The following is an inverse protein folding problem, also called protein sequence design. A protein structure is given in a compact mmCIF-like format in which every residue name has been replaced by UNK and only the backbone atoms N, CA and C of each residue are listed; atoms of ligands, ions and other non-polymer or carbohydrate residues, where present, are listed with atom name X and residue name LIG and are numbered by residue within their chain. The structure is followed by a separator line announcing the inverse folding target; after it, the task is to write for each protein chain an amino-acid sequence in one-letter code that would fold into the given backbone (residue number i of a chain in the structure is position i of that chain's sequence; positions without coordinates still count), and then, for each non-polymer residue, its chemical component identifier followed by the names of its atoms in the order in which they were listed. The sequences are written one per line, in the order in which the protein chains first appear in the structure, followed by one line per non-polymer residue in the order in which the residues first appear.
data_IF_437974476474
#
_entry.id   IF_437974476474
#
_cell.length_a   1.000
_cell.length_b   1.000
_cell.length_c   1.000
_cell.angle_alpha   90.00
_cell.angle_beta   90.00
_cell.angle_gamma   90.00
#
_symmetry.space_group_name_H-M   'P 1'
#
loop_
_entity.id
_entity.type
_entity.pdbx_description
1 polymer ?
#
# COMPACT_ATOMS: atom_id res chain seq x y z
N UNK A 1 -7.20 -37.40 -9.54
CA UNK A 1 -6.54 -36.32 -10.34
C UNK A 1 -7.36 -36.21 -11.77
N UNK A 2 -7.04 -34.68 -11.43
CA UNK A 2 -7.69 -34.03 -12.31
C UNK A 2 -6.45 -33.47 -13.51
N UNK A 3 -6.16 -34.14 -14.43
CA UNK A 3 -4.79 -33.83 -15.72
C UNK A 3 -5.57 -33.10 -16.28
N UNK A 4 -4.62 -31.94 -16.51
CA UNK A 4 -3.74 -31.65 -17.95
C UNK A 4 -2.54 -30.60 -17.32
N UNK A 5 -1.66 -31.34 -17.06
CA UNK A 5 -0.46 -30.92 -17.45
C UNK A 5 -0.40 -29.68 -18.62
N UNK A 6 -0.28 -28.91 -18.69
CA UNK A 6 0.06 -27.56 -19.49
C UNK A 6 0.67 -28.65 -20.89
N UNK A 7 1.88 -29.12 -20.71
CA UNK A 7 3.22 -29.94 -21.34
C UNK A 7 1.78 -31.09 -22.45
N UNK A 8 0.89 -31.84 -21.73
CA UNK A 8 0.09 -33.02 -22.63
C UNK A 8 -0.95 -32.52 -23.57
N UNK A 9 -1.20 -31.28 -23.39
CA UNK A 9 -2.41 -31.04 -24.63
C UNK A 9 -2.20 -30.48 -26.17
N UNK A 10 -2.04 -31.26 -26.77
CA UNK A 10 -1.54 -31.40 -28.49
C UNK A 10 -2.44 -30.56 -29.04
N UNK A 11 -3.13 -29.48 -28.64
CA UNK A 11 -3.92 -28.32 -29.38
C UNK A 11 -2.82 -27.25 -29.16
N UNK A 12 -2.46 -27.35 -27.84
CA UNK A 12 -1.16 -26.12 -27.50
C UNK A 12 -0.12 -26.16 -28.31
N UNK A 13 0.22 -27.51 -28.55
CA UNK A 13 1.51 -27.66 -28.69
C UNK A 13 1.00 -27.39 -30.66
N UNK A 14 0.42 -27.69 -31.35
CA UNK A 14 0.34 -27.27 -32.72
C UNK A 14 0.09 -25.64 -33.06
N UNK A 15 -0.87 -25.47 -32.37
CA UNK A 15 -0.70 -23.48 -32.14
C UNK A 15 0.43 -22.88 -31.75
N UNK A 16 1.25 -23.04 -31.43
CA UNK A 16 2.97 -23.01 -31.56
C UNK A 16 3.22 -22.84 -32.83
N UNK A 17 2.87 -23.18 -33.75
CA UNK A 17 3.98 -23.13 -34.65
C UNK A 17 3.16 -21.90 -36.03
N UNK A 18 1.77 -21.67 -36.06
CA UNK A 18 1.24 -20.85 -36.40
C UNK A 18 -0.48 -19.92 -35.96
N UNK A 19 0.33 -18.71 -35.78
CA UNK A 19 -0.42 -17.37 -34.89
C UNK A 19 -0.28 -17.43 -33.53
N UNK A 20 0.33 -16.23 -32.78
CA UNK A 20 0.07 -15.67 -32.29
C UNK A 20 -0.85 -15.72 -30.95
N UNK A 21 -0.43 -16.91 -30.14
CA UNK A 21 -1.25 -17.43 -28.86
C UNK A 21 -1.29 -16.16 -27.91
N UNK A 22 -2.35 -15.33 -28.43
CA UNK A 22 -2.02 -14.02 -27.31
C UNK A 22 -2.89 -14.07 -25.95
N UNK A 23 -2.34 -14.50 -25.36
CA UNK A 23 -2.92 -15.11 -23.99
C UNK A 23 -2.85 -13.69 -23.43
N UNK A 24 -3.19 -12.67 -23.78
CA UNK A 24 -3.74 -11.63 -23.19
C UNK A 24 -5.40 -11.08 -23.57
N UNK A 25 -5.31 -11.79 -25.02
CA UNK A 25 -6.64 -11.66 -25.43
C UNK A 25 -7.70 -12.77 -25.13
N UNK A 26 -6.73 -14.14 -24.76
CA UNK A 26 -7.49 -15.01 -24.25
C UNK A 26 -7.80 -14.80 -22.80
N UNK A 27 -7.17 -14.58 -22.16
CA UNK A 27 -7.29 -13.59 -20.23
C UNK A 27 -8.53 -12.84 -19.87
N UNK A 28 -8.57 -12.18 -21.48
CA UNK A 28 -9.85 -10.74 -21.18
C UNK A 28 -11.04 -11.56 -22.07
N UNK A 29 -10.95 -12.46 -22.87
CA UNK A 29 -12.60 -13.30 -22.90
C UNK A 29 -12.94 -14.24 -21.82
N UNK A 30 -11.76 -14.65 -21.25
CA UNK A 30 -12.43 -15.69 -20.07
C UNK A 30 -12.90 -14.92 -19.13
N UNK A 31 -12.32 -13.41 -18.54
CA UNK A 31 -13.11 -12.63 -17.96
C UNK A 31 -14.13 -11.95 -17.99
N UNK A 32 -14.34 -11.47 -19.38
CA UNK A 32 -15.64 -10.93 -19.95
C UNK A 32 -16.95 -12.53 -19.79
N UNK A 33 -16.17 -13.11 -20.25
CA UNK A 33 -17.12 -14.39 -19.93
C UNK A 33 -17.79 -14.91 -18.70
N UNK A 34 -16.93 -14.78 -17.40
CA UNK A 34 -16.90 -14.53 -16.06
C UNK A 34 -18.03 -13.66 -15.74
N UNK A 35 -17.83 -12.32 -16.22
CA UNK A 35 -18.98 -11.39 -15.94
C UNK A 35 -20.01 -11.36 -16.07
N UNK A 36 -20.07 -11.78 -17.48
CA UNK A 36 -21.68 -12.24 -17.95
C UNK A 36 -22.35 -13.21 -17.81
N UNK A 37 -22.05 -14.16 -17.27
CA UNK A 37 -22.43 -15.46 -17.26
C UNK A 37 -22.70 -15.11 -15.70
N UNK A 38 -21.84 -14.69 -14.64
CA UNK A 38 -22.14 -14.92 -13.28
C UNK A 38 -23.54 -14.06 -13.07
N UNK A 39 -24.29 -15.37 -12.28
CA UNK A 39 -25.83 -14.26 -12.12
C UNK A 39 -25.87 -13.48 -10.59
N UNK A 40 -25.24 -14.30 -9.38
CA UNK A 40 -25.01 -13.66 -7.90
C UNK A 40 -24.04 -13.21 -7.90
N UNK A 41 -23.10 -14.42 -7.76
CA UNK A 41 -21.20 -13.51 -7.31
C UNK A 41 -20.12 -14.04 -8.24
N UNK A 42 -19.29 -13.64 -8.49
CA UNK A 42 -18.08 -14.23 -8.84
C UNK A 42 -16.83 -13.88 -8.56
N UNK A 43 -16.26 -14.88 -8.15
CA UNK A 43 -14.95 -15.30 -7.58
C UNK A 43 -13.38 -15.31 -8.32
N UNK A 44 -12.86 -14.42 -8.71
CA UNK A 44 -11.78 -14.32 -9.71
C UNK A 44 -10.46 -14.61 -8.53
N UNK A 45 -9.52 -15.48 -9.09
CA UNK A 45 -8.73 -15.86 -8.42
C UNK A 45 -7.07 -16.21 -9.21
N UNK A 46 -6.13 -15.42 -8.91
CA UNK A 46 -5.20 -15.70 -9.49
C UNK A 46 -4.10 -16.59 -9.39
N UNK A 47 -2.89 -17.09 -9.96
CA UNK A 47 -2.04 -17.70 -9.78
C UNK A 47 -0.51 -17.12 -10.48
N UNK A 48 0.42 -16.00 -9.08
CA UNK A 48 1.41 -15.36 -9.71
C UNK A 48 0.97 -13.96 -9.57
N UNK A 49 0.75 -13.24 -10.60
CA UNK A 49 0.27 -11.72 -10.62
C UNK A 49 -0.79 -11.69 -10.97
N UNK A 50 -1.47 -10.28 -10.33
CA UNK A 50 -3.00 -9.84 -10.67
C UNK A 50 -3.20 -9.67 -12.06
N UNK A 51 -4.58 -10.02 -12.59
CA UNK A 51 -5.18 -9.88 -13.81
C UNK A 51 -5.23 -8.40 -14.01
N UNK A 52 -4.36 -8.03 -14.90
CA UNK A 52 -4.44 -6.34 -15.31
C UNK A 52 -5.62 -6.07 -15.90
N UNK A 53 -7.12 -6.66 -15.73
CA UNK A 53 -8.27 -6.47 -15.99
C UNK A 53 -8.76 -6.25 -15.07
N UNK A 54 -8.37 -6.29 -14.02
CA UNK A 54 -9.17 -5.99 -12.44
C UNK A 54 -8.38 -4.39 -12.10
N UNK A 55 -9.54 -3.76 -12.76
CA UNK A 55 -9.30 -2.41 -12.95
C UNK A 55 -8.92 -1.91 -11.42
N UNK A 56 -8.30 -1.10 -11.11
CA UNK A 56 -8.76 0.08 -9.70
C UNK A 56 -9.52 0.41 -9.17
N UNK A 57 -10.83 0.76 -10.34
CA UNK A 57 -12.29 0.58 -9.79
C UNK A 57 -12.73 -0.43 -9.41
N UNK A 58 -12.37 -1.41 -10.23
CA UNK A 58 -13.22 -2.53 -10.01
C UNK A 58 -12.78 -3.26 -8.26
N UNK A 59 -11.20 -2.93 -7.71
CA UNK A 59 -11.13 -3.48 -6.86
C UNK A 59 -11.54 -2.57 -5.56
N UNK A 60 -11.70 -0.83 -5.84
CA UNK A 60 -12.53 0.13 -5.25
C UNK A 60 -13.87 -0.24 -5.01
N UNK A 61 -14.66 -1.10 -5.95
CA UNK A 61 -16.42 -1.11 -5.82
C UNK A 61 -15.97 -2.66 -4.30
N UNK A 62 -15.27 -3.53 -4.51
CA UNK A 62 -14.75 -4.46 -3.57
C UNK A 62 -14.46 -4.36 -1.98
N UNK A 63 -13.55 -3.08 -2.58
CA UNK A 63 -12.71 -2.38 -1.11
C UNK A 63 -13.90 -1.29 -0.61
N UNK A 64 -14.67 -1.39 -0.71
CA UNK A 64 -15.99 0.01 -0.59
C UNK A 64 -16.67 -0.76 0.22
N UNK A 65 -17.10 -2.49 0.14
CA UNK A 65 -18.17 -3.09 0.63
C UNK A 65 -17.42 -3.59 1.72
N UNK A 66 -15.91 -4.08 1.33
CA UNK A 66 -15.09 -4.68 2.54
C UNK A 66 -14.60 -3.82 3.67
N UNK A 67 -14.96 -1.94 3.03
CA UNK A 67 -15.01 -0.62 4.18
C UNK A 67 -16.07 -0.44 4.35
N UNK A 68 -17.25 -0.94 4.42
CA UNK A 68 -18.39 -0.86 5.01
C UNK A 68 -18.43 -1.39 6.31
N UNK A 69 -17.79 -2.77 5.89
CA UNK A 69 -17.58 -3.66 6.91
C UNK A 69 -16.76 -3.16 7.95
N UNK A 70 -15.59 -2.98 7.31
CA UNK A 70 -14.40 -2.42 8.49
C UNK A 70 -14.92 -1.03 9.12
N UNK A 71 -15.40 -0.52 8.50
CA UNK A 71 -16.11 0.88 9.12
C UNK A 71 -16.70 0.77 10.19
N UNK A 72 -17.42 -0.15 10.28
CA UNK A 72 -18.52 -0.51 11.28
C UNK A 72 -17.80 -1.02 12.26
N UNK A 73 -16.56 -1.87 11.74
CA UNK A 73 -15.72 -2.38 13.02
C UNK A 73 -14.65 -1.43 13.61
N UNK A 74 -14.18 -0.55 12.47
CA UNK A 74 -13.59 0.32 12.79
C UNK A 74 -13.98 1.71 13.70
N UNK A 75 -15.39 1.98 13.85
CA UNK A 75 -16.32 2.76 14.81
C UNK A 75 -16.25 1.66 16.28
N UNK A 76 -16.26 0.73 15.93
CA UNK A 76 -16.37 -0.56 17.47
C UNK A 76 -14.93 -0.26 18.23
N UNK A 77 -13.76 0.00 16.79
CA UNK A 77 -12.32 0.23 17.73
C UNK A 77 -12.44 1.82 18.06
N UNK A 78 -12.14 2.58 17.43
CA UNK A 78 -12.43 3.75 18.06
C UNK A 78 -12.83 4.20 19.04
N UNK A 79 -13.74 3.72 19.55
CA UNK A 79 -14.42 3.68 21.30
C UNK A 79 -13.70 2.91 21.94
N UNK A 80 -12.73 2.31 21.59
CA UNK A 80 -11.68 1.92 22.68
C UNK A 80 -10.23 2.26 22.08
N UNK A 81 -10.00 3.09 21.15
CA UNK A 81 -8.70 3.87 20.83
C UNK A 81 -8.27 4.88 21.98
N UNK A 82 -7.43 4.77 22.64
CA UNK A 82 -6.91 5.34 23.53
C UNK A 82 -5.73 6.73 22.29
N UNK A 83 -6.52 7.73 22.56
CA UNK A 83 -6.32 9.18 21.94
C UNK A 83 -4.52 9.46 22.51
N UNK A 84 -4.18 8.77 23.08
CA UNK A 84 -3.04 9.81 23.62
C UNK A 84 -2.40 10.45 22.09
N UNK A 85 -1.61 11.62 23.12
CA UNK A 85 -1.52 12.50 22.19
C UNK A 85 0.30 11.99 21.75
N UNK A 86 0.65 11.16 21.56
CA UNK A 86 1.62 10.35 21.14
C UNK A 86 1.40 9.91 19.79
N UNK A 87 -0.01 9.37 20.00
CA UNK A 87 -0.53 8.29 18.60
C UNK A 87 -0.67 9.60 17.42
N UNK A 88 -1.23 10.70 18.14
CA UNK A 88 -1.24 12.39 17.33
C UNK A 88 -0.13 12.65 16.88
N UNK A 89 0.80 12.70 17.60
CA UNK A 89 1.97 13.31 17.16
C UNK A 89 3.00 12.32 16.22
N UNK A 90 3.11 10.95 16.54
CA UNK A 90 3.50 10.04 15.08
C UNK A 90 2.38 10.31 13.88
N UNK A 91 1.04 10.40 13.61
CA UNK A 91 0.53 10.45 12.44
C UNK A 91 1.01 11.81 11.65
N UNK A 92 1.12 12.81 12.71
CA UNK A 92 1.44 14.40 11.98
C UNK A 92 3.15 14.11 11.51
N UNK A 93 3.90 13.46 12.20
CA UNK A 93 5.20 13.50 11.51
C UNK A 93 5.02 12.48 10.35
N UNK A 94 3.94 11.58 10.22
CA UNK A 94 4.21 10.48 8.72
C UNK A 94 3.72 11.33 7.82
N UNK A 95 2.47 12.19 7.91
CA UNK A 95 2.06 13.20 7.44
C UNK A 95 3.38 14.00 6.27
N UNK A 96 3.56 14.70 7.28
CA UNK A 96 4.69 15.82 6.89
C UNK A 96 5.80 15.25 6.29
N UNK A 97 6.51 13.73 6.53
CA UNK A 97 7.14 13.15 5.63
C UNK A 97 6.99 12.82 4.48
N UNK A 98 5.96 12.33 4.49
CA UNK A 98 5.14 11.61 2.88
C UNK A 98 5.21 13.55 1.95
N UNK A 99 4.25 14.22 2.51
CA UNK A 99 4.55 15.47 1.73
C UNK A 99 6.16 15.71 1.22
N UNK A 100 7.18 15.82 2.37
CA UNK A 100 8.30 16.28 1.76
C UNK A 100 8.78 15.26 0.50
N UNK A 101 8.62 13.93 0.90
CA UNK A 101 9.09 12.47 -0.31
C UNK A 101 8.29 13.04 -1.55
N UNK A 102 6.95 13.69 -1.67
CA UNK A 102 6.59 13.88 -2.98
C UNK A 102 6.93 15.28 -3.58
N UNK A 103 6.96 15.91 -2.52
CA UNK A 103 7.99 17.12 -3.04
C UNK A 103 9.11 16.72 -3.45
N UNK A 104 10.32 15.74 -3.05
CA UNK A 104 11.47 16.39 -3.67
C UNK A 104 11.50 15.10 -4.13
N UNK A 105 10.98 14.26 -4.48
CA UNK A 105 10.63 12.49 -5.12
C UNK A 105 11.87 11.55 -4.46
N UNK A 106 12.17 11.83 -3.36
CA UNK A 106 13.21 11.04 -2.52
C UNK A 106 11.95 9.95 -1.70
N UNK A 107 12.32 8.86 -1.78
CA UNK A 107 11.71 7.74 -0.93
C UNK A 107 12.05 8.28 0.41
N UNK A 108 10.37 7.69 1.29
CA UNK A 108 10.44 8.39 2.42
C UNK A 108 11.33 7.71 3.34
N UNK A 109 11.73 7.25 3.73
CA UNK A 109 13.10 6.67 4.87
C UNK A 109 14.01 7.81 4.51
N UNK A 110 15.11 7.90 3.15
CA UNK A 110 15.91 8.84 2.72
C UNK A 110 15.68 10.48 3.77
N UNK A 111 14.15 10.64 3.81
CA UNK A 111 13.60 11.68 4.68
C UNK A 111 14.14 11.44 5.97
N UNK A 112 13.29 10.64 6.31
CA UNK A 112 13.42 9.92 8.61
C UNK A 112 13.05 8.79 8.15
N UNK A 113 13.61 7.85 9.13
CA UNK A 113 13.09 6.43 9.42
C UNK A 113 11.68 6.22 9.94
N UNK A 114 11.10 5.10 9.71
CA UNK A 114 10.01 5.30 11.03
C UNK A 114 10.70 5.38 12.63
N UNK A 115 11.96 4.68 12.46
CA UNK A 115 12.50 4.37 14.22
C UNK A 115 12.29 5.76 14.93
N UNK A 116 12.78 6.66 13.82
CA UNK A 116 13.08 8.20 14.23
C UNK A 116 11.72 8.65 14.55
N UNK A 117 10.67 8.64 13.69
CA UNK A 117 9.01 8.96 14.30
C UNK A 117 8.96 8.63 15.13
N UNK A 118 9.15 7.23 15.85
CA UNK A 118 8.59 6.69 16.86
C UNK A 118 9.38 7.24 17.84
N UNK A 119 10.95 7.63 18.12
CA UNK A 119 12.06 7.95 19.06
C UNK A 119 11.32 9.58 18.94
N UNK A 120 11.56 10.13 18.08
CA UNK A 120 11.15 11.35 18.11
C UNK A 120 9.21 11.93 18.72
N UNK A 121 8.46 11.31 18.84
CA UNK A 121 7.00 10.88 19.36
C UNK A 121 7.12 10.98 20.92
N UNK A 122 7.84 9.82 21.36
CA UNK A 122 8.56 9.40 22.44
C UNK A 122 9.21 10.28 23.33
N UNK A 123 10.48 11.08 22.73
CA UNK A 123 11.17 11.68 23.68
C UNK A 123 11.01 13.00 23.70
N UNK A 124 10.48 13.55 22.52
CA UNK A 124 10.36 14.93 22.76
C UNK A 124 10.87 16.25 22.57
N UNK A 125 12.00 15.68 21.54
CA UNK A 125 13.32 17.15 21.44
C UNK A 125 12.52 17.89 21.48
N UNK A 126 13.45 19.06 22.62
CA UNK A 126 13.13 20.27 22.81
C UNK A 126 14.11 21.42 21.94
N UNK A 127 15.61 20.66 21.59
CA UNK A 127 16.46 21.12 20.75
C UNK A 127 16.96 20.43 19.53
N UNK A 128 17.36 21.02 18.62
CA UNK A 128 18.16 20.27 17.35
C UNK A 128 19.25 19.30 18.03
N UNK A 129 20.24 20.27 19.22
CA UNK A 129 21.04 18.58 19.46
C UNK A 129 20.35 17.71 20.09
N UNK A 130 19.12 17.47 20.97
CA UNK A 130 18.37 16.31 21.53
C UNK A 130 17.87 15.72 20.14
N UNK A 131 17.41 16.18 19.09
CA UNK A 131 17.55 15.49 17.58
C UNK A 131 18.84 14.67 17.25
N UNK A 132 19.78 15.40 17.19
CA UNK A 132 21.08 14.64 17.08
C UNK A 132 20.94 13.01 17.51
N UNK A 133 20.63 13.05 19.06
CA UNK A 133 20.84 11.81 19.60
C UNK A 133 19.83 10.87 19.22
N UNK A 134 19.03 10.96 17.98
CA UNK A 134 17.91 10.17 17.42
C UNK A 134 18.49 9.10 16.87
N UNK A 135 18.06 7.89 17.04
CA UNK A 135 18.71 7.14 15.91
C UNK A 135 18.09 7.07 14.49
N UNK A 136 18.86 7.49 13.36
CA UNK A 136 18.37 7.78 11.86
C UNK A 136 18.58 9.68 11.64
N UNK A 137 18.72 10.05 12.78
CA UNK A 137 18.88 11.82 12.45
C UNK A 137 20.18 12.12 12.62
N UNK A 138 21.12 11.79 11.46
CA UNK A 138 22.25 12.69 11.87
C UNK A 138 22.57 13.76 11.34
N UNK A 139 23.61 14.35 11.20
CA UNK A 139 23.96 16.01 10.93
C UNK A 139 22.89 16.61 9.81
N UNK A 140 22.99 15.95 8.76
CA UNK A 140 22.75 16.53 7.50
C UNK A 140 21.35 16.23 7.60
N UNK A 141 20.24 15.67 8.28
CA UNK A 141 18.98 16.06 8.31
C UNK A 141 18.60 16.40 9.28
N UNK A 142 19.18 16.40 9.91
CA UNK A 142 19.02 17.64 11.54
C UNK A 142 18.82 19.21 10.52
N UNK A 143 19.89 19.21 10.25
CA UNK A 143 20.16 20.27 9.46
C UNK A 143 18.94 20.78 8.26
N UNK A 144 18.91 19.72 7.37
CA UNK A 144 17.88 19.90 6.51
C UNK A 144 16.34 19.90 6.86
N UNK A 145 15.95 19.23 8.09
CA UNK A 145 14.79 18.93 8.51
C UNK A 145 14.31 19.20 9.72
N UNK A 146 15.33 19.77 10.88
CA UNK A 146 15.31 20.01 12.32
C UNK A 146 14.06 20.80 12.10
N UNK A 147 13.89 22.39 11.81
CA UNK A 147 13.07 23.14 11.88
C UNK A 147 12.16 22.89 11.84
N UNK A 148 11.50 21.61 10.87
CA UNK A 148 10.23 21.38 10.20
C UNK A 148 9.71 20.65 11.31
N UNK A 149 10.40 19.84 11.73
CA UNK A 149 10.11 18.74 13.29
C UNK A 149 9.67 19.30 14.07
N UNK A 150 10.95 20.52 14.50
CA UNK A 150 10.62 21.27 15.79
C UNK A 150 9.37 22.14 15.97
N UNK A 151 9.15 22.46 14.57
CA UNK A 151 7.76 23.00 14.53
C UNK A 151 6.48 22.14 14.66
N UNK A 152 6.45 20.85 13.98
CA UNK A 152 5.58 19.86 14.23
C UNK A 152 5.57 19.34 15.94
N UNK A 153 6.21 19.55 16.51
CA UNK A 153 6.24 19.28 18.20
C UNK A 153 5.73 19.93 18.79
N UNK A 154 5.91 21.31 18.47
CA UNK A 154 5.61 22.61 19.71
C UNK A 154 4.85 23.14 18.87
N UNK A 155 4.35 23.58 17.92
CA UNK A 155 2.90 24.16 17.59
C UNK A 155 2.01 24.17 18.31
#
# INVERSE_FOLDING_TARGET
SFPNKVADNFVFALVKEDFDYDKYSEELRLFYVALSRAKEKLIITYTGNMSKFITSSMLELIDMKKKEKSLFEFEKSISSIDVSNDVVLKNQLKNWRSEKANKTGLPLYMIIPNSAIDEIARFKPQTKNDLLNIKGMGEMKVAKYGDEIMRILWQ
#
